data_IF_808725930834
#
_entry.id   IF_808725930834
#
_cell.length_a   1.000
_cell.length_b   1.000
_cell.length_c   1.000
_cell.angle_alpha   90.00
_cell.angle_beta   90.00
_cell.angle_gamma   90.00
#
_symmetry.space_group_name_H-M   'P 1'
#
loop_
_entity.id
_entity.type
_entity.pdbx_description
1 polymer ?
#
# COMPACT_ATOMS: atom_id res chain seq x y z
N UNK A 1 5.93 -8.21 -1.86
CA UNK A 1 4.94 -7.00 -2.67
C UNK A 1 4.75 -6.04 -2.52
N UNK A 2 4.23 -4.97 -3.08
CA UNK A 2 4.07 -3.02 -2.95
C UNK A 2 2.88 -2.61 -2.90
N UNK A 3 2.10 -1.99 -2.24
CA UNK A 3 0.95 -0.98 -2.41
C UNK A 3 1.37 0.31 -2.38
N UNK A 4 0.38 1.12 -3.25
CA UNK A 4 1.11 2.24 -3.63
C UNK A 4 -0.29 3.18 -3.37
N UNK A 5 -0.05 4.64 -3.22
CA UNK A 5 -0.69 6.03 -2.80
C UNK A 5 -0.67 6.39 -3.93
N UNK A 6 -0.64 7.15 -5.14
CA UNK A 6 -0.30 8.00 -6.34
C UNK A 6 -0.95 9.67 -6.37
N UNK A 7 -0.72 9.92 -5.51
CA UNK A 7 -0.23 11.55 -6.25
C UNK A 7 0.08 12.19 -7.48
N UNK A 8 -0.98 12.64 -7.96
CA UNK A 8 -0.65 13.64 -9.31
C UNK A 8 0.13 15.11 -8.90
N UNK A 9 -0.33 15.73 -7.94
CA UNK A 9 -0.06 17.02 -7.56
C UNK A 9 0.71 16.46 -6.39
N UNK A 10 -0.07 15.95 -5.37
CA UNK A 10 0.50 15.65 -4.01
C UNK A 10 1.84 14.30 -4.31
N UNK A 11 1.64 13.50 -2.89
CA UNK A 11 3.17 12.65 -2.66
C UNK A 11 1.99 11.34 -2.98
N UNK A 12 3.39 10.66 -3.78
CA UNK A 12 3.51 8.94 -3.95
C UNK A 12 4.02 8.21 -2.90
N UNK A 13 3.23 7.23 -1.84
CA UNK A 13 4.08 6.55 -1.35
C UNK A 13 3.89 5.30 -1.56
N UNK A 14 4.58 4.14 -1.53
CA UNK A 14 4.94 2.71 -1.66
C UNK A 14 5.24 2.45 0.07
N UNK A 15 4.19 1.37 0.18
CA UNK A 15 4.63 0.30 1.11
C UNK A 15 5.25 -0.86 0.83
N UNK A 16 6.28 -1.59 1.15
CA UNK A 16 7.33 -2.92 0.88
C UNK A 16 6.52 -4.04 2.00
N UNK A 17 6.08 -5.01 1.54
CA UNK A 17 5.31 -5.90 2.45
C UNK A 17 6.25 -7.24 1.74
N UNK A 18 6.25 -8.06 2.97
CA UNK A 18 6.47 -9.88 3.04
C UNK A 18 5.21 -10.06 3.87
N UNK A 19 4.57 -11.04 3.27
CA UNK A 19 3.64 -11.87 3.94
C UNK A 19 4.51 -13.33 4.24
N UNK A 20 4.47 -13.53 5.26
CA UNK A 20 4.80 -14.94 6.02
C UNK A 20 3.59 -15.98 6.99
N UNK A 21 2.75 -16.40 5.98
CA UNK A 21 1.88 -16.94 6.72
C UNK A 21 0.82 -16.14 6.93
N UNK A 22 0.53 -15.97 8.67
CA UNK A 22 -0.85 -14.81 8.74
C UNK A 22 0.49 -13.45 9.21
N UNK A 23 1.38 -13.25 8.90
CA UNK A 23 2.45 -12.56 9.34
C UNK A 23 2.63 -11.93 8.62
N UNK A 24 2.85 -10.19 8.58
CA UNK A 24 2.99 -9.38 7.36
C UNK A 24 3.90 -8.47 8.06
N UNK A 25 5.26 -8.62 7.10
CA UNK A 25 6.15 -7.14 7.48
C UNK A 25 6.35 -6.46 6.67
N UNK A 26 6.51 -5.12 7.10
CA UNK A 26 6.46 -3.90 6.79
C UNK A 26 7.97 -3.58 6.71
N UNK A 27 8.78 -4.09 5.31
CA UNK A 27 10.17 -4.66 5.49
C UNK A 27 11.22 -2.78 5.19
N UNK A 28 10.17 -2.08 4.11
CA UNK A 28 10.76 -0.88 3.43
C UNK A 28 9.32 0.14 3.33
N UNK A 29 9.62 1.39 3.48
CA UNK A 29 8.84 2.82 3.21
C UNK A 29 9.57 3.56 2.35
N UNK A 30 8.72 4.00 1.22
CA UNK A 30 9.07 5.78 0.35
C UNK A 30 8.22 5.77 0.41
N UNK A 31 8.42 7.21 0.42
CA UNK A 31 7.51 8.29 -0.38
C UNK A 31 8.54 9.62 -0.71
N UNK A 32 7.19 10.13 -1.61
CA UNK A 32 8.46 11.62 -2.73
C UNK A 32 6.97 12.13 -3.52
N UNK A 33 7.34 13.16 -4.17
CA UNK A 33 6.29 14.32 -4.97
C UNK A 33 6.48 14.52 -6.36
N UNK A 34 6.13 14.72 -6.91
CA UNK A 34 6.32 15.40 -8.23
C UNK A 34 7.16 14.24 -9.17
N UNK A 35 7.63 13.54 -9.26
CA UNK A 35 8.39 12.44 -9.48
C UNK A 35 7.78 11.36 -10.50
N UNK A 36 8.06 11.54 -12.13
CA UNK A 36 7.56 10.44 -12.79
C UNK A 36 7.73 9.03 -12.65
N UNK A 37 6.47 8.02 -13.21
CA UNK A 37 6.47 6.32 -12.89
C UNK A 37 7.92 6.06 -13.04
N UNK A 38 8.82 6.60 -14.00
CA UNK A 38 9.91 5.69 -14.19
C UNK A 38 10.69 6.20 -13.10
N UNK A 39 11.02 7.08 -12.16
CA UNK A 39 11.98 7.26 -11.31
C UNK A 39 11.61 6.24 -10.06
N UNK A 40 10.31 6.30 -10.09
CA UNK A 40 9.83 5.11 -9.05
C UNK A 40 9.96 3.88 -9.22
N UNK A 41 10.23 3.43 -10.34
CA UNK A 41 10.41 2.33 -11.05
C UNK A 41 12.28 1.93 -10.79
N UNK A 42 13.21 2.91 -11.12
CA UNK A 42 14.57 2.97 -11.34
C UNK A 42 14.52 3.56 -9.39
N UNK A 43 13.84 3.77 -8.71
CA UNK A 43 13.93 3.41 -6.99
C UNK A 43 13.60 2.16 -6.29
N UNK A 44 12.87 1.24 -6.97
CA UNK A 44 12.09 0.10 -7.30
C UNK A 44 13.49 -0.94 -7.33
N UNK A 45 14.12 -0.67 -8.53
CA UNK A 45 14.85 -1.86 -9.08
C UNK A 45 16.50 -1.16 -7.96
N UNK A 46 16.81 -0.45 -7.72
CA UNK A 46 18.27 0.07 -6.49
C UNK A 46 18.29 -0.45 -5.46
N UNK A 47 16.50 -0.62 -4.86
CA UNK A 47 16.46 -1.20 -3.94
C UNK A 47 17.00 -2.75 -4.28
N UNK A 48 17.01 -3.55 -5.20
CA UNK A 48 17.43 -4.60 -5.25
C UNK A 48 16.36 -5.87 -5.01
N UNK A 49 14.84 -5.64 -4.15
CA UNK A 49 14.40 -6.75 -4.02
C UNK A 49 13.49 -7.52 -5.05
N UNK A 50 13.20 -8.96 -5.07
CA UNK A 50 12.39 -9.42 -5.66
C UNK A 50 10.95 -9.14 -5.56
N UNK A 51 10.56 -8.25 -5.99
CA UNK A 51 8.61 -8.52 -6.43
C UNK A 51 8.23 -9.15 -6.88
N UNK A 52 6.80 -9.25 -5.97
CA UNK A 52 5.92 -10.05 -6.86
C UNK A 52 4.85 -9.45 -7.26
N UNK A 53 4.06 -8.67 -6.84
CA UNK A 53 2.93 -7.54 -7.28
C UNK A 53 2.93 -6.21 -6.67
N UNK A 54 2.60 -5.15 -7.47
CA UNK A 54 2.20 -3.95 -7.49
C UNK A 54 1.18 -3.90 -7.32
N UNK A 55 0.51 -3.12 -6.12
CA UNK A 55 -0.86 -3.07 -5.98
C UNK A 55 -1.16 -1.07 -5.98
N UNK A 56 -1.79 -1.15 -7.34
CA UNK A 56 -2.11 0.35 -7.70
C UNK A 56 -3.43 0.74 -7.24
N UNK A 57 -3.73 2.00 -6.68
CA UNK A 57 -5.22 2.69 -6.52
C UNK A 57 -5.70 2.58 -7.77
N UNK A 58 -7.15 2.12 -7.53
CA UNK A 58 -8.07 2.11 -8.73
C UNK A 58 -8.38 3.18 -9.28
N UNK A 59 -7.83 4.60 -9.22
CA UNK A 59 -7.76 6.15 -9.51
C UNK A 59 -6.26 5.83 -10.74
N UNK A 60 -5.57 4.91 -10.31
CA UNK A 60 -4.58 4.43 -11.56
C UNK A 60 -4.86 4.38 -12.71
N UNK A 61 -6.29 3.82 -13.15
CA UNK A 61 -6.70 3.61 -14.12
C UNK A 61 -7.27 3.98 -15.24
N UNK A 62 -6.77 5.82 -14.61
CA UNK A 62 -7.83 6.49 -15.56
C UNK A 62 -6.68 7.18 -16.59
N UNK A 63 -7.28 7.43 -17.75
CA UNK A 63 -6.38 7.66 -18.86
C UNK A 63 -6.24 9.09 -19.01
N UNK A 64 -4.79 9.27 -18.91
CA UNK A 64 -4.53 10.76 -19.00
C UNK A 64 -4.60 11.70 -19.98
N UNK A 65 -5.04 12.69 -19.98
CA UNK A 65 -5.78 13.51 -21.54
C UNK A 65 -4.71 13.74 -22.33
N UNK A 66 -3.46 13.76 -21.54
CA UNK A 66 -2.18 13.89 -22.04
C UNK A 66 -1.77 13.05 -23.26
N UNK A 67 -1.20 11.73 -22.84
CA UNK A 67 -0.90 10.81 -22.55
C UNK A 67 -1.68 9.79 -23.16
N UNK A 68 -2.75 9.64 -23.29
CA UNK A 68 -3.38 8.82 -23.75
C UNK A 68 -3.34 7.56 -22.91
N UNK A 69 -2.74 7.12 -22.04
CA UNK A 69 -2.25 5.82 -21.27
C UNK A 69 -2.68 6.46 -19.61
N UNK A 70 -3.21 5.15 -19.12
CA UNK A 70 -3.45 4.85 -17.55
C UNK A 70 -2.26 4.46 -16.94
N UNK A 71 -1.90 5.61 -15.65
CA UNK A 71 -0.69 4.93 -15.24
C UNK A 71 -0.26 3.84 -14.89
N UNK A 72 -1.37 2.81 -14.84
CA UNK A 72 -1.14 1.14 -14.78
C UNK A 72 -0.39 0.85 -16.25
N UNK A 73 -1.28 0.86 -17.42
CA UNK A 73 -0.60 0.68 -18.97
C UNK A 73 1.25 1.68 -18.81
N UNK A 74 1.41 2.75 -18.25
CA UNK A 74 2.66 2.73 -17.91
C UNK A 74 3.88 2.36 -17.20
N UNK A 75 3.35 1.76 -15.89
CA UNK A 75 3.58 0.82 -15.13
C UNK A 75 4.34 -0.46 -15.87
N UNK A 76 3.35 -1.43 -16.36
CA UNK A 76 3.16 -2.33 -17.16
C UNK A 76 4.35 -2.20 -18.29
N UNK A 77 4.58 -1.25 -18.84
CA UNK A 77 4.94 -1.01 -19.72
C UNK A 77 6.76 -0.78 -19.38
N UNK A 78 7.13 -0.56 -18.43
CA UNK A 78 7.87 -0.63 -17.62
C UNK A 78 8.82 -1.81 -16.76
N UNK A 79 7.92 -2.87 -16.93
CA UNK A 79 8.20 -4.07 -16.63
C UNK A 79 7.26 -4.41 -15.62
N UNK A 80 6.72 -3.73 -14.51
CA UNK A 80 6.22 -3.89 -13.22
C UNK A 80 5.00 -4.75 -13.49
N UNK A 81 4.88 -5.86 -12.29
CA UNK A 81 3.81 -6.50 -12.24
C UNK A 81 2.64 -6.37 -11.44
N UNK A 82 1.29 -5.39 -12.23
CA UNK A 82 0.95 -4.29 -11.36
C UNK A 82 -0.34 -5.34 -11.42
N UNK A 83 -1.40 -4.89 -10.18
CA UNK A 83 -2.83 -5.08 -9.86
C UNK A 83 -3.41 -3.98 -9.19
N UNK A 84 -4.70 -4.53 -9.21
CA UNK A 84 -5.59 -2.80 -8.75
C UNK A 84 -6.28 -3.39 -7.52
N UNK A 85 -5.90 -2.63 -6.42
CA UNK A 85 -6.85 -2.71 -5.07
C UNK A 85 -8.46 -2.31 -5.49
N UNK A 86 -9.06 -3.48 -4.28
CA UNK A 86 -10.45 -3.34 -4.47
C UNK A 86 -11.18 -2.28 -4.02
N UNK A 87 -11.90 -1.36 -4.56
CA UNK A 87 -12.54 0.24 -4.22
C UNK A 87 -13.78 -0.26 -2.66
N UNK A 88 -13.12 0.70 -1.99
CA UNK A 88 -13.68 0.05 -0.40
C UNK A 88 -13.94 1.36 0.16
N UNK A 89 -14.56 1.52 0.65
CA UNK A 89 -14.84 2.74 1.54
C UNK A 89 -13.64 3.29 2.56
N UNK A 90 -13.58 4.58 3.01
CA UNK A 90 -12.43 5.00 3.87
C UNK A 90 -12.75 4.51 5.46
N UNK A 91 -13.94 4.43 5.96
CA UNK A 91 -14.21 3.44 6.80
C UNK A 91 -13.70 2.51 6.70
N UNK A 92 -14.53 1.34 5.97
CA UNK A 92 -14.12 0.25 5.46
C UNK A 92 -12.77 -0.30 5.89
N UNK A 93 -11.60 0.31 4.70
CA UNK A 93 -10.36 0.20 4.77
C UNK A 93 -9.86 0.95 6.07
N UNK A 94 -10.21 1.65 6.88
CA UNK A 94 -10.00 2.01 8.28
C UNK A 94 -10.00 0.78 9.21
N UNK A 95 -11.40 0.46 9.41
CA UNK A 95 -11.12 -1.21 10.32
C UNK A 95 -10.52 -2.00 9.73
N UNK A 96 -10.22 -2.58 8.09
CA UNK A 96 -9.60 -3.40 7.90
C UNK A 96 -7.92 -3.15 8.27
N UNK A 97 -7.46 -1.92 8.58
CA UNK A 97 -6.48 -1.50 9.29
C UNK A 97 -6.17 -1.99 10.37
N UNK A 98 -7.26 -1.47 11.24
CA UNK A 98 -7.13 -1.89 12.92
C UNK A 98 -7.68 -3.25 13.09
N UNK A 99 -7.94 -4.04 12.46
CA UNK A 99 -8.00 -5.73 12.26
C UNK A 99 -6.40 -5.77 11.68
N UNK A 100 -5.68 -5.67 10.59
CA UNK A 100 -4.57 -5.84 10.44
C UNK A 100 -3.18 -5.80 11.33
N UNK A 101 -3.57 -4.40 12.08
CA UNK A 101 -2.78 -3.90 12.80
C UNK A 101 -1.74 -4.81 13.69
N UNK A 102 -2.33 -5.71 13.99
CA UNK A 102 -2.04 -6.75 15.11
C UNK A 102 -1.19 -7.94 14.73
N UNK A 103 -1.01 -7.87 13.40
CA UNK A 103 -0.40 -8.64 12.42
C UNK A 103 0.74 -7.92 12.10
N UNK A 104 1.18 -6.90 12.11
CA UNK A 104 2.03 -6.17 11.14
C UNK A 104 3.40 -5.99 12.14
N UNK A 105 4.33 -6.25 11.62
CA UNK A 105 5.85 -5.99 11.75
C UNK A 105 6.56 -5.01 11.17
N UNK A 106 7.08 -3.83 11.90
CA UNK A 106 7.35 -3.26 10.99
C UNK A 106 9.07 -3.11 11.27
N UNK A 107 9.52 -2.88 10.29
CA UNK A 107 11.19 -2.52 10.33
C UNK A 107 11.19 -1.26 10.93
N UNK A 108 12.17 -0.89 11.91
CA UNK A 108 12.14 0.06 12.82
C UNK A 108 12.47 1.18 12.37
N UNK A 109 13.76 1.55 11.19
CA UNK A 109 14.70 2.14 10.99
C UNK A 109 13.91 2.73 9.26
N UNK A 110 13.33 1.55 8.32
CA UNK A 110 13.33 1.78 6.98
C UNK A 110 11.83 2.21 7.28
N UNK A 111 10.86 1.80 8.39
CA UNK A 111 9.30 2.04 7.76
C UNK A 111 9.07 3.33 9.20
N UNK A 112 10.31 3.76 9.73
CA UNK A 112 10.03 5.38 10.63
C UNK A 112 9.24 6.38 9.89
N UNK A 113 8.97 6.66 8.83
CA UNK A 113 8.70 7.95 8.78
C UNK A 113 6.72 7.30 8.14
N UNK A 114 6.59 6.41 7.44
CA UNK A 114 5.31 6.09 7.45
C UNK A 114 4.63 5.24 8.98
N UNK A 115 5.54 5.06 9.95
CA UNK A 115 4.95 4.90 11.07
C UNK A 115 4.61 6.15 12.24
N UNK A 116 5.19 6.73 11.86
CA UNK A 116 5.27 8.23 12.42
C UNK A 116 3.50 8.75 11.73
N UNK A 117 3.33 8.78 10.65
CA UNK A 117 2.47 9.31 9.41
C UNK A 117 1.14 8.76 10.45
N UNK A 118 0.87 6.93 10.16
CA UNK A 118 -0.04 6.24 10.93
C UNK A 118 -0.10 6.52 12.57
N UNK A 119 0.84 6.92 13.02
CA UNK A 119 0.72 7.43 14.61
C UNK A 119 -0.17 8.48 14.86
N UNK A 120 -0.10 9.43 13.60
CA UNK A 120 -0.20 11.02 13.34
C UNK A 120 -1.92 11.24 13.04
N UNK A 121 -2.43 10.47 12.34
CA UNK A 121 -3.62 9.93 11.23
C UNK A 121 -4.24 10.02 12.22
N UNK A 122 -5.48 10.97 11.92
CA UNK A 122 -6.77 11.77 13.04
C UNK A 122 -8.13 11.81 11.93
N UNK A 123 -9.45 11.59 12.64
CA UNK A 123 -10.15 12.20 12.22
C UNK A 123 -9.95 13.93 11.72
N UNK A 124 -10.64 14.19 10.77
CA UNK A 124 -10.88 16.09 10.80
C UNK A 124 -11.62 16.62 11.84
N UNK A 125 -11.58 17.85 12.40
CA UNK A 125 -11.97 18.32 13.16
C UNK A 125 -12.66 19.82 12.80
N UNK A 126 -14.23 20.26 13.53
CA UNK A 126 -14.46 21.42 12.65
C UNK A 126 -13.83 22.18 14.02
N UNK A 127 -14.01 23.74 14.09
CA UNK A 127 -13.70 24.70 14.73
C UNK A 127 -14.33 24.29 16.05
N UNK A 128 -15.88 23.53 16.19
CA UNK A 128 -16.33 23.46 17.55
C UNK A 128 -16.01 22.12 17.91
N UNK A 129 -15.04 21.53 17.82
CA UNK A 129 -14.38 20.50 18.05
C UNK A 129 -15.00 19.08 17.57
N UNK A 130 -16.13 19.14 16.68
CA UNK A 130 -17.07 17.84 16.00
C UNK A 130 -15.77 17.24 15.07
N UNK A 131 -15.42 16.11 15.47
CA UNK A 131 -15.16 15.37 14.23
C UNK A 131 -16.40 15.11 12.55
N UNK A 132 -15.70 15.44 11.48
CA UNK A 132 -15.79 15.65 10.20
C UNK A 132 -16.22 13.63 9.82
N UNK A 133 -16.83 14.05 8.96
CA UNK A 133 -17.22 12.10 8.42
C UNK A 133 -15.84 12.05 7.60
N UNK A 134 -14.40 12.55 7.40
CA UNK A 134 -13.23 12.06 6.93
C UNK A 134 -12.13 12.79 7.74
N UNK A 135 -11.24 11.87 7.58
CA UNK A 135 -10.08 11.56 7.76
C UNK A 135 -9.49 13.20 7.48
N UNK A 136 -8.64 13.86 8.28
CA UNK A 136 -7.91 14.92 8.15
C UNK A 136 -7.01 15.23 6.80
N UNK A 137 -7.05 15.65 5.93
CA UNK A 137 -5.67 15.55 4.75
C UNK A 137 -4.58 16.40 5.08
N UNK A 138 -3.73 15.95 5.38
CA UNK A 138 -2.37 16.09 5.65
C UNK A 138 -1.47 15.15 5.36
N UNK A 139 0.02 15.81 5.66
CA UNK A 139 0.89 14.77 5.22
C UNK A 139 1.19 13.36 5.62
N UNK A 140 0.03 13.00 6.89
CA UNK A 140 -0.20 11.24 6.89
C UNK A 140 -1.22 10.74 6.19
N UNK A 141 -1.73 11.53 4.86
CA UNK A 141 -2.96 11.04 4.35
C UNK A 141 -2.31 9.81 3.34
N UNK A 142 -1.44 10.30 2.58
CA UNK A 142 -0.94 9.39 1.57
C UNK A 142 -0.21 8.29 2.38
N UNK A 143 1.03 8.17 3.60
CA UNK A 143 1.45 6.82 3.96
C UNK A 143 0.11 5.76 4.23
N UNK A 144 -1.35 6.67 5.24
CA UNK A 144 -1.81 6.06 5.39
C UNK A 144 -2.89 5.18 4.88
N UNK A 145 -3.14 6.18 3.17
CA UNK A 145 -4.35 5.53 2.33
C UNK A 145 -3.58 4.29 1.73
N UNK A 146 -1.86 4.27 1.36
CA UNK A 146 -1.35 3.17 0.81
C UNK A 146 -1.18 2.22 2.20
N UNK A 147 -1.70 2.35 3.48
CA UNK A 147 -1.58 1.46 4.36
C UNK A 147 -2.71 0.47 4.09
N UNK A 148 -3.84 1.71 3.65
CA UNK A 148 -4.85 0.51 3.47
C UNK A 148 -5.35 0.29 2.47
N UNK A 149 -4.43 0.70 1.53
CA UNK A 149 -4.64 -0.41 0.17
C UNK A 149 -3.78 -1.56 0.38
N UNK A 150 -2.75 -1.89 1.30
CA UNK A 150 -2.35 -3.07 1.86
C UNK A 150 -3.33 -3.58 2.83
N UNK A 151 -3.56 -3.37 3.67
CA UNK A 151 -4.80 -4.09 4.74
C UNK A 151 -6.12 -4.77 3.43
N UNK A 152 -6.19 -3.88 2.85
CA UNK A 152 -7.72 -4.65 1.94
C UNK A 152 -6.71 -5.46 0.50
N UNK A 153 -5.53 -5.34 -0.25
CA UNK A 153 -5.05 -5.71 -1.15
C UNK A 153 -4.45 -7.11 -0.51
N UNK A 154 -4.32 -7.31 0.46
CA UNK A 154 -3.37 -8.29 0.48
C UNK A 154 -4.85 -9.78 0.30
N UNK A 155 -4.05 -10.72 -0.60
CA UNK A 155 -4.50 -11.78 -0.60
C UNK A 155 -4.31 -12.94 0.09
N UNK A 156 -5.66 -12.51 0.87
CA UNK A 156 -5.64 -13.95 2.45
C UNK A 156 -6.24 -15.45 1.11
N UNK A 157 -5.65 -16.70 1.55
CA UNK A 157 -6.41 -17.28 0.65
C UNK A 157 -7.88 -17.91 1.56
N UNK A 158 -8.88 -17.47 0.47
CA UNK A 158 -10.31 -17.83 0.54
C UNK A 158 -10.22 -19.13 -0.27
N UNK A 159 -9.68 -20.23 -0.08
CA UNK A 159 -9.35 -21.02 -1.24
C UNK A 159 -9.12 -22.58 0.19
N UNK A 160 -10.38 -22.40 0.76
CA UNK A 160 -10.29 -23.33 1.54
C UNK A 160 -10.47 -25.15 1.42
N UNK A 161 -10.44 -25.48 -0.32
CA UNK A 161 -9.87 -26.56 -0.99
C UNK A 161 -8.93 -26.63 -1.10
N UNK A 162 -7.66 -25.69 -1.02
CA UNK A 162 -6.23 -25.91 -1.36
C UNK A 162 -5.82 -26.90 -0.58
N UNK A 163 -5.04 -27.88 -1.23
CA UNK A 163 -4.21 -29.28 0.16
C UNK A 163 -3.19 -28.61 0.63
N UNK A 164 -3.33 -28.38 2.08
CA UNK A 164 -1.86 -27.98 3.08
C UNK A 164 -0.95 -29.28 2.73
N UNK A 165 -0.36 -29.03 2.16
CA UNK A 165 1.30 -29.71 1.48
C UNK A 165 2.33 -29.68 2.61
N UNK A 166 2.36 -30.78 3.80
CA UNK A 166 3.03 -30.59 4.88
C UNK A 166 4.83 -31.10 4.38
N UNK A 167 5.63 -29.98 4.58
CA UNK A 167 6.66 -30.64 4.17
C UNK A 167 7.26 -31.73 4.73
N UNK A 168 7.99 -32.87 4.47
CA UNK A 168 8.44 -34.34 4.92
C UNK A 168 9.53 -33.42 5.86
N UNK A 169 9.64 -32.56 6.77
CA UNK A 169 10.63 -31.71 7.82
C UNK A 169 9.61 -32.30 8.75
N UNK A 170 10.20 -33.93 8.97
CA UNK A 170 9.38 -34.47 10.20
C UNK A 170 9.92 -33.95 11.40
N UNK A 171 9.04 -33.17 12.41
CA UNK A 171 9.23 -32.93 14.06
C UNK A 171 8.30 -32.19 14.01
N UNK A 172 7.15 -32.99 14.84
CA UNK A 172 5.94 -32.86 15.81
C UNK A 172 6.11 -32.31 16.46
#
# INVERSE_FOLDING_TARGET
>A
STFWDLGMADKTSIWFCQQKGTAIHLIDYFEDSGESLEYYSSVLQDRGYIYDTHYLPHDAQVREIGTGKSRVEIAQSLGLSTSIVPKMSIEDGINAVRMTLSRCYFDFEKTKEGLDALRQYRWAVNDKGESKNRPQHDWTSHSADAFRYLCTGLQETKNWATQINYPKLGIV
#
